data_IF_461343222726
#
_entry.id   IF_461343222726
#
_cell.length_a   1.000
_cell.length_b   1.000
_cell.length_c   1.000
_cell.angle_alpha   90.00
_cell.angle_beta   90.00
_cell.angle_gamma   90.00
#
_symmetry.space_group_name_H-M   'P 1'
#
loop_
_entity.id
_entity.type
_entity.pdbx_description
1 polymer ?
#
# COMPACT_ATOMS: atom_id res chain seq x y z
N UNK A 1 -60.10 -5.24 -14.86
CA UNK A 1 -59.03 -5.85 -15.80
C UNK A 1 -57.70 -4.68 -16.58
N UNK A 2 -57.92 -3.61 -15.78
CA UNK A 2 -56.71 -2.80 -15.97
C UNK A 2 -55.24 -2.56 -15.07
N UNK A 3 -55.69 -2.50 -14.07
CA UNK A 3 -54.18 -2.73 -12.72
C UNK A 3 -53.72 -3.44 -12.96
N UNK A 4 -53.55 -5.12 -13.29
CA UNK A 4 -53.08 -6.23 -13.20
C UNK A 4 -52.16 -6.17 -14.86
N UNK A 5 -52.77 -5.96 -15.73
CA UNK A 5 -52.09 -5.51 -17.10
C UNK A 5 -50.86 -4.46 -16.96
N UNK A 6 -51.36 -3.76 -16.37
CA UNK A 6 -50.77 -2.23 -16.15
C UNK A 6 -49.33 -2.51 -15.16
N UNK A 7 -49.65 -3.36 -14.17
CA UNK A 7 -48.65 -3.87 -13.16
C UNK A 7 -47.06 -4.56 -14.16
N UNK A 8 -47.99 -5.98 -14.67
CA UNK A 8 -47.13 -6.76 -15.56
C UNK A 8 -46.42 -6.12 -16.67
N UNK A 9 -46.67 -4.91 -17.23
CA UNK A 9 -46.24 -4.22 -18.32
C UNK A 9 -44.96 -3.52 -17.50
N UNK A 10 -45.27 -2.65 -16.25
CA UNK A 10 -44.47 -2.22 -15.98
C UNK A 10 -43.17 -3.54 -15.14
N UNK A 11 -43.40 -4.26 -14.57
CA UNK A 11 -42.67 -5.14 -14.13
C UNK A 11 -41.53 -5.52 -15.39
N UNK A 12 -42.27 -5.54 -16.53
CA UNK A 12 -41.18 -6.49 -17.86
C UNK A 12 -40.62 -5.51 -17.96
N UNK A 13 -40.94 -4.20 -18.06
CA UNK A 13 -40.18 -2.51 -18.65
C UNK A 13 -39.11 -2.56 -17.43
N UNK A 14 -39.23 -2.90 -16.22
CA UNK A 14 -38.29 -2.64 -15.51
C UNK A 14 -36.82 -4.01 -15.06
N UNK A 15 -37.61 -4.91 -15.30
CA UNK A 15 -36.54 -6.45 -16.08
C UNK A 15 -36.13 -5.96 -17.26
N UNK A 16 -36.35 -5.39 -18.34
CA UNK A 16 -35.74 -4.90 -19.73
C UNK A 16 -34.57 -4.04 -18.92
N UNK A 17 -34.87 -3.10 -18.08
CA UNK A 17 -34.16 -2.06 -18.06
C UNK A 17 -32.66 -2.27 -17.31
N UNK A 18 -33.01 -3.72 -16.22
CA UNK A 18 -32.26 -4.16 -15.17
C UNK A 18 -30.89 -4.97 -15.57
N UNK A 19 -32.21 -5.53 -16.64
CA UNK A 19 -30.86 -6.67 -17.68
C UNK A 19 -30.06 -5.69 -18.86
N UNK A 20 -30.42 -4.31 -19.22
CA UNK A 20 -29.84 -3.68 -20.03
C UNK A 20 -28.75 -2.30 -19.04
N UNK A 21 -28.86 -2.27 -18.04
CA UNK A 21 -28.08 -1.67 -16.93
C UNK A 21 -26.96 -3.07 -16.57
N UNK A 22 -27.33 -3.88 -16.47
CA UNK A 22 -26.28 -5.17 -15.65
C UNK A 22 -25.27 -5.53 -17.62
N UNK A 23 -25.44 -5.40 -18.73
CA UNK A 23 -25.35 -5.36 -19.82
C UNK A 23 -24.20 -4.41 -20.49
N UNK A 24 -24.98 -3.30 -19.85
CA UNK A 24 -23.65 -1.95 -20.04
C UNK A 24 -22.79 -1.84 -18.87
N UNK A 25 -22.91 -2.65 -17.88
CA UNK A 25 -21.94 -2.53 -16.84
C UNK A 25 -21.30 -3.55 -17.19
N UNK A 26 -21.53 -5.06 -17.49
CA UNK A 26 -20.44 -5.80 -18.00
C UNK A 26 -19.83 -5.24 -18.81
N UNK A 27 -20.38 -4.25 -19.59
CA UNK A 27 -19.54 -4.06 -21.18
C UNK A 27 -18.43 -3.34 -20.85
N UNK A 28 -18.40 -1.76 -19.69
CA UNK A 28 -17.90 -1.43 -19.37
C UNK A 28 -16.80 -1.78 -18.96
N UNK A 29 -16.65 -2.47 -18.07
CA UNK A 29 -15.99 -3.07 -16.68
C UNK A 29 -14.75 -4.18 -18.29
N UNK A 30 -15.06 -4.73 -19.14
CA UNK A 30 -14.33 -5.51 -20.23
C UNK A 30 -13.43 -4.21 -21.35
N UNK A 31 -14.37 -3.30 -21.09
CA UNK A 31 -13.76 -2.35 -22.59
C UNK A 31 -13.01 -1.02 -21.86
N UNK A 32 -12.93 -1.53 -20.24
CA UNK A 32 -12.30 -0.13 -20.15
C UNK A 32 -10.93 -0.65 -19.29
N UNK A 33 -9.37 -0.65 -19.63
CA UNK A 33 -8.43 -1.17 -19.10
C UNK A 33 -7.76 -0.34 -18.15
N UNK A 34 -7.66 -0.38 -17.15
CA UNK A 34 -7.11 0.09 -15.71
C UNK A 34 -5.80 1.40 -16.51
N UNK A 35 -4.65 0.59 -17.02
CA UNK A 35 -3.63 1.00 -17.46
C UNK A 35 -4.18 2.39 -18.71
N UNK A 36 -5.10 2.35 -18.85
CA UNK A 36 -5.34 3.44 -19.90
C UNK A 36 -6.12 4.58 -18.87
N UNK A 37 -6.74 4.35 -18.14
CA UNK A 37 -6.67 5.40 -16.92
C UNK A 37 -5.75 5.72 -16.27
N UNK A 38 -4.89 5.18 -15.63
CA UNK A 38 -3.74 5.25 -15.15
C UNK A 38 -3.02 6.75 -16.29
N UNK A 39 -2.48 6.36 -17.44
CA UNK A 39 -2.48 7.00 -18.54
C UNK A 39 -3.02 8.54 -18.35
N UNK A 40 -4.25 8.70 -17.85
CA UNK A 40 -4.72 10.14 -17.74
C UNK A 40 -4.60 10.67 -16.78
N UNK A 41 -3.84 9.91 -15.70
CA UNK A 41 -3.64 10.83 -14.55
C UNK A 41 -2.47 11.29 -14.68
N UNK A 42 -1.59 10.77 -15.86
CA UNK A 42 -0.37 11.71 -16.23
C UNK A 42 -0.39 13.00 -16.97
N UNK A 43 -2.17 13.48 -17.45
CA UNK A 43 -2.36 14.51 -17.96
C UNK A 43 -2.72 15.58 -17.13
N UNK A 44 -1.88 16.54 -17.64
CA UNK A 44 -1.97 18.17 -16.99
C UNK A 44 -3.42 18.77 -16.58
N UNK A 45 -4.09 18.17 -17.28
CA UNK A 45 -5.60 18.66 -16.69
C UNK A 45 -6.30 18.09 -15.57
N UNK A 46 -6.78 18.32 -14.78
CA UNK A 46 -7.19 17.89 -13.23
C UNK A 46 -8.86 17.24 -12.98
N UNK A 47 -9.40 18.11 -14.59
CA UNK A 47 -10.85 17.41 -14.30
C UNK A 47 -10.95 16.18 -15.17
N UNK A 48 -9.86 15.73 -15.94
CA UNK A 48 -9.89 14.80 -16.39
C UNK A 48 -9.02 13.67 -15.36
N UNK A 49 -8.11 14.15 -14.60
CA UNK A 49 -7.91 13.69 -13.25
C UNK A 49 -8.64 12.85 -12.37
N UNK A 50 -9.81 13.75 -11.88
CA UNK A 50 -10.38 13.32 -10.99
C UNK A 50 -11.64 12.25 -11.76
N UNK A 51 -11.72 12.53 -13.30
CA UNK A 51 -12.75 11.69 -13.56
C UNK A 51 -12.01 10.45 -13.62
N UNK A 52 -10.77 10.32 -14.36
CA UNK A 52 -10.41 8.85 -14.02
C UNK A 52 -10.38 8.30 -12.88
N UNK A 53 -9.92 9.38 -11.30
CA UNK A 53 -9.76 8.29 -10.06
C UNK A 53 -11.36 7.65 -9.92
N UNK A 54 -12.22 8.68 -10.07
CA UNK A 54 -14.00 8.58 -9.53
C UNK A 54 -14.11 7.67 -10.82
N UNK A 55 -13.91 6.90 -12.21
CA UNK A 55 -14.32 6.01 -12.47
C UNK A 55 -13.20 4.74 -12.19
N UNK A 56 -12.13 4.95 -11.84
CA UNK A 56 -11.44 4.11 -11.43
C UNK A 56 -12.25 2.89 -9.62
N UNK A 57 -12.98 4.24 -8.86
CA UNK A 57 -13.81 3.76 -7.78
C UNK A 57 -14.94 3.03 -8.22
N UNK A 58 -15.73 4.03 -9.24
CA UNK A 58 -16.78 3.13 -9.90
C UNK A 58 -16.57 1.83 -10.47
N UNK A 59 -15.48 1.18 -10.75
CA UNK A 59 -15.28 0.12 -11.66
C UNK A 59 -15.03 -0.58 -10.15
N UNK A 60 -14.27 -0.19 -9.28
CA UNK A 60 -14.15 -1.11 -8.17
C UNK A 60 -15.46 -1.95 -7.25
N UNK A 61 -16.15 -0.68 -6.99
CA UNK A 61 -17.32 -0.82 -6.48
C UNK A 61 -18.31 -1.93 -7.13
N UNK A 62 -18.52 -1.61 -8.41
CA UNK A 62 -19.56 -2.19 -9.74
C UNK A 62 -18.95 -3.80 -10.14
N UNK A 63 -17.22 -4.25 -9.96
CA UNK A 63 -16.44 -5.51 -9.97
C UNK A 63 -16.89 -6.53 -9.05
N UNK A 64 -16.66 -8.21 -9.45
CA UNK A 64 -16.65 -9.13 -8.69
C UNK A 64 -14.96 -9.05 -8.42
N UNK A 65 -15.19 -9.74 -7.42
CA UNK A 65 -14.04 -10.19 -6.55
C UNK A 65 -12.34 -10.62 -7.53
N UNK A 66 -12.59 -11.25 -8.46
CA UNK A 66 -11.61 -11.34 -9.09
C UNK A 66 -10.96 -10.09 -10.02
N UNK A 67 -12.08 -9.57 -10.56
CA UNK A 67 -11.67 -8.45 -11.35
C UNK A 67 -11.11 -7.14 -10.28
N UNK A 68 -11.79 -6.96 -8.74
CA UNK A 68 -11.49 -6.29 -7.77
C UNK A 68 -9.95 -6.61 -7.19
N UNK A 69 -9.83 -8.02 -7.19
CA UNK A 69 -8.18 -8.46 -6.99
C UNK A 69 -7.31 -7.82 -7.98
N UNK A 70 -7.45 -8.01 -9.44
CA UNK A 70 -6.93 -7.29 -10.86
C UNK A 70 -6.49 -5.96 -10.34
N UNK A 71 -7.70 -5.13 -10.07
CA UNK A 71 -8.10 -3.58 -9.43
C UNK A 71 -6.38 -3.08 -8.91
N UNK A 72 -7.25 -3.64 -7.73
CA UNK A 72 -5.61 -3.58 -6.34
C UNK A 72 -4.72 -3.88 -7.33
N UNK A 73 -4.15 -5.09 -7.75
CA UNK A 73 -2.76 -5.21 -8.15
C UNK A 73 -2.47 -3.86 -9.24
N UNK A 74 -3.31 -3.67 -9.59
CA UNK A 74 -2.66 -2.05 -10.75
C UNK A 74 -2.86 -0.77 -9.88
N UNK A 75 -3.50 -0.89 -8.86
CA UNK A 75 -3.70 0.46 -8.17
C UNK A 75 -1.81 0.26 -7.04
N UNK A 76 -1.69 -1.05 -6.93
CA UNK A 76 -0.40 -1.29 -5.86
C UNK A 76 0.83 -1.25 -7.21
N UNK A 77 0.69 -1.02 -8.73
CA UNK A 77 1.78 -1.10 -9.46
C UNK A 77 2.80 0.64 -9.40
N UNK A 78 4.27 0.34 -10.26
CA UNK A 78 5.11 1.54 -10.21
C UNK A 78 4.50 2.76 -11.00
N UNK A 79 3.86 2.30 -12.31
CA UNK A 79 2.75 3.01 -12.70
C UNK A 79 1.90 4.18 -12.81
N UNK A 80 1.14 3.45 -11.50
CA UNK A 80 0.13 3.98 -10.89
C UNK A 80 0.67 5.31 -10.04
N UNK A 81 1.27 4.80 -9.05
CA UNK A 81 2.03 5.50 -7.83
C UNK A 81 2.88 6.82 -8.49
N UNK A 82 3.57 6.38 -9.82
CA UNK A 82 4.44 7.41 -10.18
C UNK A 82 3.14 8.91 -10.97
N UNK A 83 2.18 7.72 -11.35
CA UNK A 83 1.09 8.91 -12.15
C UNK A 83 0.33 9.81 -10.74
N UNK A 84 -0.10 9.26 -9.70
CA UNK A 84 -0.29 9.96 -8.79
C UNK A 84 0.32 11.32 -8.00
N UNK A 85 2.17 10.44 -7.67
CA UNK A 85 2.67 11.19 -7.06
C UNK A 85 3.11 13.00 -8.37
N UNK A 86 3.09 12.14 -9.39
CA UNK A 86 3.81 13.13 -10.36
C UNK A 86 2.26 14.26 -11.34
N UNK A 87 1.53 14.07 -10.92
CA UNK A 87 0.20 15.00 -11.60
C UNK A 87 -0.65 15.53 -9.94
N UNK A 88 -1.07 14.23 -9.17
CA UNK A 88 -2.23 14.98 -8.29
C UNK A 88 -1.60 14.92 -6.66
N UNK A 89 -0.17 14.95 -6.49
CA UNK A 89 -0.02 15.28 -5.10
C UNK A 89 1.30 16.19 -5.73
N UNK A 90 1.81 16.41 -6.87
CA UNK A 90 2.55 18.14 -7.14
C UNK A 90 1.60 18.82 -6.44
N UNK A 91 3.09 19.93 -6.03
CA UNK A 91 2.71 20.89 -5.09
C UNK A 91 1.29 21.94 -6.00
N UNK A 92 0.58 22.07 -5.50
CA UNK A 92 -0.78 22.72 -5.74
C UNK A 92 -1.86 22.43 -5.59
N UNK A 93 -2.08 20.96 -6.10
CA UNK A 93 -3.30 19.98 -6.07
C UNK A 93 -3.28 19.48 -4.87
N UNK A 94 -1.94 19.26 -3.79
CA UNK A 94 -2.38 18.29 -3.15
C UNK A 94 -3.14 18.61 -1.84
N UNK A 95 -3.76 20.16 -1.98
CA UNK A 95 -4.84 20.58 -1.32
C UNK A 95 -6.37 20.77 -1.82
N UNK A 96 -6.13 20.00 -3.17
CA UNK A 96 -7.42 19.97 -4.22
C UNK A 96 -8.36 18.79 -3.07
N UNK A 97 -9.47 19.46 -2.71
CA UNK A 97 -10.46 18.41 -1.99
C UNK A 97 -11.19 17.22 -2.69
N UNK A 98 -11.46 18.03 -4.25
CA UNK A 98 -11.65 17.34 -5.20
C UNK A 98 -11.29 15.72 -5.28
N UNK A 99 -9.77 16.53 -5.79
CA UNK A 99 -9.09 14.96 -5.96
C UNK A 99 -8.47 14.29 -5.12
N UNK A 100 -8.45 14.56 -3.67
CA UNK A 100 -8.57 13.78 -2.49
C UNK A 100 -9.56 13.29 -2.27
N UNK A 101 -10.62 13.28 -2.61
CA UNK A 101 -11.93 12.49 -2.32
C UNK A 101 -12.27 11.55 -3.37
N UNK A 102 -11.66 11.43 -4.48
CA UNK A 102 -11.37 10.17 -5.34
C UNK A 102 -9.98 9.72 -5.14
N UNK A 103 -8.93 10.44 -4.41
CA UNK A 103 -7.52 9.17 -4.38
C UNK A 103 -7.93 8.86 -2.89
N UNK A 104 -8.57 9.13 -1.80
CA UNK A 104 -8.54 8.82 -0.77
C UNK A 104 -9.53 7.31 -0.36
N UNK A 105 -10.34 7.16 -1.23
CA UNK A 105 -11.04 5.59 -1.49
C UNK A 105 -9.89 4.52 -1.88
N UNK A 106 -9.37 4.82 -2.23
CA UNK A 106 -8.75 3.94 -3.50
C UNK A 106 -7.27 3.54 -2.58
N UNK A 107 -7.20 4.90 -1.75
CA UNK A 107 -5.67 4.45 -0.91
C UNK A 107 -6.44 3.28 0.19
N UNK A 108 -7.12 3.53 0.41
CA UNK A 108 -8.09 2.84 1.38
C UNK A 108 -7.97 1.25 1.12
N UNK A 109 -8.47 1.02 -0.48
CA UNK A 109 -8.59 -0.39 -0.76
C UNK A 109 -7.06 -1.18 -0.58
N UNK A 110 -6.16 -0.33 -1.10
CA UNK A 110 -4.35 -0.58 -0.58
C UNK A 110 -4.08 -0.47 0.83
N UNK A 111 -4.75 -0.35 1.53
CA UNK A 111 -4.68 -0.33 3.21
C UNK A 111 -5.91 -1.68 3.58
N UNK A 112 -6.77 -1.76 3.14
CA UNK A 112 -7.56 -2.82 3.00
C UNK A 112 -6.56 -4.20 2.72
N UNK A 113 -6.01 -4.37 1.70
CA UNK A 113 -5.09 -5.61 1.21
C UNK A 113 -3.95 -5.75 2.67
N UNK A 114 -3.48 -4.60 3.05
CA UNK A 114 -2.21 -4.84 4.83
C UNK A 114 -3.12 -5.40 5.19
N UNK A 115 -4.46 -4.70 5.69
CA UNK A 115 -5.21 -5.58 6.40
C UNK A 115 -5.26 -7.19 6.55
N UNK A 116 -5.62 -7.25 5.09
CA UNK A 116 -5.92 -8.68 4.84
C UNK A 116 -4.87 -9.79 5.24
N UNK A 117 -3.38 -9.55 4.45
CA UNK A 117 -1.73 -9.48 4.94
C UNK A 117 -1.99 -9.75 6.34
N UNK A 118 -2.01 -8.83 7.34
CA UNK A 118 -1.60 -8.63 8.26
C UNK A 118 -1.92 -9.79 9.25
N UNK A 119 -3.58 -10.37 8.83
CA UNK A 119 -4.57 -11.49 9.25
C UNK A 119 -4.00 -13.05 9.28
N UNK A 120 -2.98 -12.95 7.76
CA UNK A 120 -2.81 -14.14 7.77
C UNK A 120 -1.67 -14.97 7.97
N UNK A 121 -1.81 -16.38 8.75
CA UNK A 121 -1.09 -16.61 9.59
C UNK A 121 0.32 -17.13 8.80
N UNK A 122 1.84 -16.80 9.58
CA UNK A 122 2.91 -17.10 8.32
C UNK A 122 3.41 -18.94 8.64
N UNK A 123 3.57 -18.66 7.59
CA UNK A 123 4.02 -20.69 7.40
C UNK A 123 5.80 -20.45 7.95
N UNK A 124 5.58 -21.94 8.54
CA UNK A 124 6.77 -22.62 9.21
C UNK A 124 8.03 -22.46 8.08
N UNK A 125 7.75 -22.78 7.17
CA UNK A 125 8.70 -22.84 5.80
C UNK A 125 9.31 -21.24 5.44
N UNK A 126 8.29 -20.58 5.33
CA UNK A 126 8.74 -19.18 5.21
C UNK A 126 9.44 -18.31 6.06
N UNK A 127 9.03 -18.39 7.34
CA UNK A 127 9.83 -18.14 8.20
C UNK A 127 11.30 -18.92 8.33
N UNK A 128 11.65 -19.83 8.18
CA UNK A 128 12.85 -20.90 7.97
C UNK A 128 13.81 -20.34 7.07
N UNK A 129 13.01 -19.96 5.37
CA UNK A 129 13.52 -19.51 4.61
C UNK A 129 14.29 -18.35 4.80
N UNK A 130 13.47 -17.28 5.29
CA UNK A 130 13.85 -15.52 5.91
C UNK A 130 15.20 -15.97 6.46
N UNK A 131 15.11 -16.70 7.98
CA UNK A 131 15.84 -17.19 8.93
C UNK A 131 17.20 -17.47 8.30
N UNK A 132 16.94 -18.65 7.43
CA UNK A 132 18.35 -18.74 6.75
C UNK A 132 19.12 -18.00 5.78
N UNK A 133 18.95 -17.11 5.41
CA UNK A 133 19.41 -15.69 4.14
C UNK A 133 20.61 -15.79 5.14
N UNK A 134 21.82 -15.48 4.26
CA UNK A 134 23.27 -15.32 4.48
C UNK A 134 23.78 -13.83 5.65
N UNK A 135 22.49 -13.05 5.17
CA UNK A 135 22.59 -11.46 6.36
C UNK A 135 22.01 -11.70 7.39
N UNK A 136 20.93 -12.72 7.62
CA UNK A 136 19.84 -12.91 8.81
C UNK A 136 20.30 -13.40 9.60
N UNK A 137 20.83 -14.49 9.12
CA UNK A 137 21.66 -16.01 9.68
C UNK A 137 22.94 -15.78 10.36
N UNK A 138 24.01 -14.88 9.91
CA UNK A 138 24.94 -14.49 10.12
C UNK A 138 25.03 -13.44 11.52
N UNK A 139 23.83 -12.96 11.24
CA UNK A 139 23.50 -11.54 12.46
C UNK A 139 23.23 -11.85 14.09
N UNK A 140 23.10 -13.76 14.03
CA UNK A 140 22.50 -14.01 15.44
C UNK A 140 22.76 -15.81 15.62
N UNK A 141 22.56 -15.83 17.19
CA UNK A 141 23.21 -17.51 17.53
C UNK A 141 21.65 -18.09 16.91
N UNK A 142 22.04 -19.35 17.30
CA UNK A 142 21.01 -20.51 16.89
C UNK A 142 19.79 -20.26 17.52
N UNK A 143 20.23 -19.70 19.20
CA UNK A 143 18.93 -19.59 20.26
C UNK A 143 18.55 -18.02 19.75
N UNK A 144 19.08 -17.33 19.55
CA UNK A 144 17.75 -15.75 19.40
C UNK A 144 17.49 -15.78 17.64
N UNK A 145 17.89 -16.83 16.54
CA UNK A 145 17.07 -17.57 15.31
C UNK A 145 15.70 -18.23 16.08
N UNK A 146 15.92 -19.16 16.84
CA UNK A 146 14.66 -19.67 17.38
C UNK A 146 13.72 -18.97 18.08
N UNK A 147 14.37 -17.90 18.82
CA UNK A 147 13.09 -16.66 19.27
C UNK A 147 12.66 -16.20 18.46
N UNK A 148 13.13 -15.49 17.43
CA UNK A 148 12.88 -14.56 16.42
C UNK A 148 11.50 -15.70 15.40
N UNK A 149 11.87 -17.20 15.26
CA UNK A 149 10.72 -18.25 14.45
C UNK A 149 9.81 -17.73 15.98
N UNK A 150 9.87 -17.73 16.97
CA UNK A 150 8.52 -17.86 17.54
C UNK A 150 7.44 -16.83 17.52
N UNK A 151 8.68 -14.88 17.70
CA UNK A 151 8.20 -14.06 17.33
C UNK A 151 7.08 -13.62 16.59
N UNK A 152 7.91 -14.38 15.24
CA UNK A 152 6.90 -13.79 13.65
C UNK A 152 5.71 -14.61 13.86
N UNK A 153 5.62 -16.09 14.45
CA UNK A 153 4.97 -16.77 14.50
C UNK A 153 3.82 -16.66 15.58
N UNK A 154 3.92 -16.05 16.50
CA UNK A 154 3.19 -15.44 17.21
C UNK A 154 2.69 -13.83 17.01
N UNK A 155 3.66 -13.35 16.50
CA UNK A 155 2.63 -11.83 16.57
C UNK A 155 1.71 -11.68 15.22
N UNK A 156 0.90 -10.43 15.75
CA UNK A 156 -0.22 -10.46 15.17
C UNK A 156 0.36 -9.18 13.44
N UNK A 157 1.77 -9.32 13.61
CA UNK A 157 2.52 -8.73 12.34
C UNK A 157 3.24 -9.35 11.70
N UNK A 158 3.53 -10.22 12.48
CA UNK A 158 4.01 -11.92 11.96
C UNK A 158 4.38 -11.59 9.75
N UNK A 159 3.16 -11.51 9.50
CA UNK A 159 3.41 -12.26 7.97
C UNK A 159 3.48 -10.63 7.65
N UNK A 160 3.64 -9.48 7.86
CA UNK A 160 3.93 -7.80 7.33
C UNK A 160 5.21 -8.17 7.64
N UNK A 161 5.90 -8.43 8.66
CA UNK A 161 7.40 -8.16 8.98
C UNK A 161 8.29 -9.10 8.04
N UNK A 162 7.66 -10.56 7.85
CA UNK A 162 8.02 -11.40 7.12
C UNK A 162 8.32 -10.71 4.91
N UNK A 163 6.81 -10.58 4.78
CA UNK A 163 7.05 -9.86 3.50
C UNK A 163 8.10 -8.88 3.25
N UNK A 164 7.55 -7.71 4.43
CA UNK A 164 8.71 -6.06 4.21
C UNK A 164 10.23 -7.10 4.32
N UNK A 165 10.61 -7.94 5.93
CA UNK A 165 12.47 -8.39 5.53
C UNK A 165 12.50 -9.08 4.34
N UNK A 166 11.86 -9.59 3.80
CA UNK A 166 11.82 -10.62 2.83
C UNK A 166 12.00 -9.71 1.19
N UNK A 167 11.17 -9.11 1.23
CA UNK A 167 10.67 -7.97 0.27
C UNK A 167 12.48 -6.97 -0.03
N UNK A 168 12.57 -6.64 1.00
CA UNK A 168 14.04 -5.63 1.59
C UNK A 168 15.23 -6.07 1.26
N UNK A 169 15.56 -7.49 1.67
CA UNK A 169 16.35 -8.53 1.43
C UNK A 169 16.47 -8.64 0.47
N UNK A 170 15.74 -8.86 -0.89
CA UNK A 170 15.31 -9.23 -1.92
C UNK A 170 15.87 -7.75 -3.23
N UNK A 171 16.11 -6.61 -2.94
CA UNK A 171 15.77 -5.68 -3.20
C UNK A 171 17.19 -4.69 -3.36
N UNK A 172 17.51 -4.83 -1.27
CA UNK A 172 18.38 -4.17 -1.09
C UNK A 172 19.65 -4.86 -0.05
N UNK A 173 19.97 -6.19 -0.33
CA UNK A 173 20.73 -7.21 0.22
C UNK A 173 22.05 -6.80 1.24
N UNK A 174 22.22 -5.99 0.24
CA UNK A 174 24.38 -5.40 0.84
C UNK A 174 23.75 -4.27 1.95
N UNK A 175 22.43 -3.45 1.72
CA UNK A 175 22.31 -2.08 2.73
C UNK A 175 22.12 -2.81 4.03
N UNK A 176 20.96 -4.19 3.97
CA UNK A 176 20.83 -5.08 5.14
C UNK A 176 22.10 -5.42 5.74
N UNK A 177 22.47 -6.23 4.97
CA UNK A 177 24.08 -6.40 5.22
C UNK A 177 25.20 -5.42 6.29
N UNK A 178 25.26 -4.05 5.58
CA UNK A 178 26.23 -3.27 6.40
C UNK A 178 25.22 -2.36 7.60
N UNK A 179 23.54 -2.42 7.54
CA UNK A 179 22.91 -2.00 9.24
C UNK A 179 22.68 -3.36 9.89
N UNK A 180 23.15 -4.20 9.48
CA UNK A 180 23.22 -5.96 10.68
C UNK A 180 24.35 -5.67 11.12
N UNK A 181 25.25 -5.47 10.18
CA UNK A 181 27.18 -6.00 10.57
C UNK A 181 27.45 -4.48 11.68
N UNK A 182 26.63 -3.29 11.29
CA UNK A 182 27.13 -2.58 12.06
C UNK A 182 26.55 -2.44 13.42
N UNK A 183 25.24 -2.64 13.77
CA UNK A 183 24.68 -3.27 14.44
C UNK A 183 25.61 -4.11 15.54
N UNK A 184 25.93 -5.55 15.05
CA UNK A 184 26.08 -6.69 15.77
C UNK A 184 27.87 -6.17 16.36
N UNK A 185 28.33 -4.89 15.94
CA UNK A 185 29.47 -4.60 16.27
C UNK A 185 29.62 -3.45 17.46
N UNK A 186 27.98 -3.10 17.91
CA UNK A 186 27.51 -1.78 18.95
C UNK A 186 28.44 -3.09 20.28
N UNK A 187 28.89 -2.69 21.27
CA UNK A 187 29.08 -3.24 22.29
C UNK A 187 28.54 -2.19 23.39
N UNK A 188 27.84 -3.13 24.60
CA UNK A 188 27.15 -2.22 25.84
C UNK A 188 26.06 -1.75 25.55
N UNK A 189 25.05 -3.35 25.28
CA UNK A 189 23.90 -2.91 25.45
C UNK A 189 22.78 -1.85 24.16
N UNK A 190 23.45 -1.22 23.02
CA UNK A 190 22.87 -0.37 22.39
C UNK A 190 22.52 -1.03 21.06
N UNK A 191 22.75 -2.36 20.77
CA UNK A 191 22.38 -2.80 19.50
C UNK A 191 20.91 -3.30 19.91
N UNK A 192 20.19 -3.46 18.26
CA UNK A 192 18.86 -3.57 18.39
C UNK A 192 19.04 -4.92 18.18
N UNK A 193 17.45 -5.24 18.18
CA UNK A 193 17.43 -7.07 17.24
C UNK A 193 16.75 -6.41 15.86
N UNK A 194 16.72 -7.12 14.84
CA UNK A 194 15.99 -6.56 13.49
C UNK A 194 14.68 -7.33 13.21
N UNK A 195 14.33 -8.51 14.09
CA UNK A 195 12.71 -8.60 14.03
C UNK A 195 11.97 -7.82 14.83
N UNK A 196 12.41 -7.84 15.98
CA UNK A 196 11.70 -7.51 16.45
C UNK A 196 11.60 -5.81 16.61
N UNK A 197 12.49 -5.14 15.99
CA UNK A 197 12.99 -3.81 15.43
C UNK A 197 11.81 -3.64 14.17
N UNK A 198 11.95 -4.58 13.29
CA UNK A 198 10.98 -4.64 12.31
C UNK A 198 9.38 -4.50 13.13
N UNK A 199 9.39 -5.16 14.10
CA UNK A 199 7.85 -5.49 14.19
C UNK A 199 7.53 -4.06 14.92
N UNK A 200 8.38 -3.89 15.66
CA UNK A 200 8.12 -2.38 16.54
C UNK A 200 7.81 -1.17 15.38
N UNK A 201 8.60 -0.79 14.40
CA UNK A 201 8.28 -0.04 13.69
C UNK A 201 7.11 -0.36 12.81
N UNK A 202 6.89 -1.19 12.29
CA UNK A 202 5.40 -1.54 11.48
C UNK A 202 4.62 -1.62 12.36
N UNK A 203 3.80 -1.96 13.47
CA UNK A 203 3.02 -1.87 14.44
C UNK A 203 3.00 -0.13 14.75
N UNK A 204 3.94 0.74 14.91
CA UNK A 204 3.84 2.14 14.76
C UNK A 204 3.08 2.81 13.64
N UNK A 205 3.99 1.97 12.40
CA UNK A 205 3.64 2.54 10.88
C UNK A 205 2.15 2.40 10.25
N UNK A 206 1.90 1.03 10.74
CA UNK A 206 0.61 0.35 10.62
C UNK A 206 -0.38 1.40 11.48
N UNK A 207 -0.49 1.34 12.56
CA UNK A 207 -1.06 2.65 13.50
C UNK A 207 -2.08 3.69 13.19
N UNK A 208 -1.07 4.54 12.82
CA UNK A 208 -1.08 5.19 11.57
C UNK A 208 -1.71 5.20 10.44
N UNK A 209 -1.49 4.65 9.97
CA UNK A 209 -1.96 4.53 8.39
C UNK A 209 -3.29 4.03 8.25
N UNK A 210 -3.56 3.55 9.44
CA UNK A 210 -4.99 2.41 10.03
C UNK A 210 -4.96 1.12 9.18
N UNK A 211 -4.11 0.64 9.32
CA UNK A 211 -3.77 -1.35 9.18
C UNK A 211 -4.17 -1.65 10.53
N UNK A 212 -4.93 -2.56 10.91
CA UNK A 212 -5.39 -2.93 12.30
C UNK A 212 -5.06 -4.51 12.13
N UNK A 213 -4.27 -5.43 12.28
CA UNK A 213 -4.56 -6.75 12.23
C UNK A 213 -5.87 -7.44 13.25
N UNK A 214 -6.68 -7.51 12.70
CA UNK A 214 -8.70 -7.96 13.66
C UNK A 214 -9.18 -6.51 14.39
N UNK A 215 -10.47 -6.62 13.88
CA UNK A 215 -11.82 -5.86 14.15
C UNK A 215 -11.39 -4.70 15.03
N UNK A 216 -10.58 -3.63 15.54
CA UNK A 216 -10.35 -2.79 16.24
C UNK A 216 -11.01 -1.63 15.12
N UNK A 217 -12.30 -1.10 14.83
CA UNK A 217 -12.22 -0.01 13.87
C UNK A 217 -12.17 1.37 14.51
N UNK A 218 -10.80 1.66 14.46
CA UNK A 218 -10.73 3.54 14.81
C UNK A 218 -10.62 4.07 14.13
N UNK A 219 -10.18 5.86 14.05
CA UNK A 219 -10.50 6.32 13.39
C UNK A 219 -9.02 7.10 12.39
N UNK A 220 -9.42 7.25 11.62
CA UNK A 220 -8.59 8.15 10.41
C UNK A 220 -7.38 9.13 11.05
N UNK A 221 -6.46 9.31 10.81
CA UNK A 221 -5.56 10.84 10.92
C UNK A 221 -5.03 10.62 9.71
N UNK A 222 -5.49 11.38 8.91
CA UNK A 222 -5.31 11.91 7.17
C UNK A 222 -4.40 13.33 7.36
N UNK A 223 -2.78 13.25 7.35
CA UNK A 223 -1.70 14.21 7.07
C UNK A 223 -0.21 14.23 7.44
N UNK A 224 -0.28 13.08 8.56
CA UNK A 224 1.06 12.55 9.26
C UNK A 224 1.93 11.33 7.91
N UNK A 225 0.79 10.92 7.61
CA UNK A 225 1.07 9.79 6.33
C UNK A 225 2.29 9.76 5.45
N UNK A 226 2.11 11.01 4.76
CA UNK A 226 2.32 11.01 3.46
C UNK A 226 4.33 11.94 3.61
N UNK A 227 4.48 12.57 5.13
CA UNK A 227 5.47 13.23 5.99
C UNK A 227 6.08 11.90 6.36
N UNK A 228 5.69 11.37 6.72
CA UNK A 228 6.47 10.06 7.33
C UNK A 228 6.51 8.77 6.47
N UNK A 229 5.52 8.90 5.65
CA UNK A 229 6.12 7.80 4.18
C UNK A 229 7.66 8.24 3.95
N UNK A 230 7.47 9.62 3.49
CA UNK A 230 8.29 10.16 3.25
C UNK A 230 9.60 10.48 3.79
N UNK A 231 9.46 10.55 5.14
CA UNK A 231 10.29 10.31 6.61
C UNK A 231 10.80 9.33 6.08
N UNK A 232 9.98 8.28 6.29
CA UNK A 232 10.52 6.66 6.23
C UNK A 232 11.38 6.21 5.06
N UNK A 233 11.23 6.58 3.75
CA UNK A 233 11.87 6.31 2.54
C UNK A 233 12.92 7.55 2.32
N UNK A 234 12.80 8.90 2.67
CA UNK A 234 14.03 9.82 3.06
C UNK A 234 15.25 9.51 3.82
N UNK A 235 14.94 9.10 4.84
CA UNK A 235 15.74 8.25 5.87
C UNK A 235 16.94 7.07 5.53
N UNK A 236 15.86 6.13 4.33
CA UNK A 236 16.38 4.78 3.70
C UNK A 236 17.16 5.55 2.75
N UNK A 237 16.47 6.27 2.22
CA UNK A 237 17.34 7.18 0.65
C UNK A 237 18.93 7.52 1.04
N UNK A 238 19.36 8.13 2.25
CA UNK A 238 21.02 8.32 2.72
C UNK A 238 21.92 7.56 2.86
N UNK A 239 21.87 6.35 1.97
CA UNK A 239 22.80 5.65 2.40
C UNK A 239 23.29 5.00 1.35
N UNK A 240 22.86 5.14 -0.13
CA UNK A 240 23.24 5.29 -1.09
C UNK A 240 23.11 6.27 -2.27
N UNK A 241 24.35 6.83 -2.69
CA UNK A 241 24.67 7.57 -3.39
C UNK A 241 24.09 8.11 -4.87
N UNK A 242 23.72 9.69 -4.45
CA UNK A 242 24.01 10.69 -5.18
C UNK A 242 22.92 12.16 -5.28
N UNK A 243 23.29 13.15 -6.12
CA UNK A 243 23.63 14.37 -5.81
C UNK A 243 22.68 15.07 -5.26
N UNK A 244 22.77 15.89 -3.86
CA UNK A 244 21.59 16.48 -3.42
C UNK A 244 22.33 17.70 -3.09
N UNK A 245 23.87 17.93 -2.77
CA UNK A 245 24.61 19.07 -2.59
C UNK A 245 23.93 20.62 -2.67
N UNK A 246 23.28 20.60 -3.47
CA UNK A 246 22.77 22.23 -3.85
C UNK A 246 21.59 22.34 -3.41
N UNK A 247 20.83 21.64 -2.17
CA UNK A 247 19.95 22.02 -1.09
C UNK A 247 20.68 22.81 0.33
N UNK A 248 21.72 22.27 0.80
CA UNK A 248 21.94 22.51 1.64
C UNK A 248 22.61 24.35 1.85
N UNK A 249 22.98 24.45 0.37
CA UNK A 249 23.21 26.03 -0.01
C UNK A 249 22.43 27.20 -0.05
N UNK A 250 21.07 26.94 -0.22
CA UNK A 250 19.32 27.65 -0.38
C UNK A 250 19.31 27.74 1.02
N UNK A 251 19.43 26.85 2.40
CA UNK A 251 18.67 26.88 3.84
C UNK A 251 19.73 28.06 4.15
N UNK A 252 21.03 27.86 4.20
CA UNK A 252 21.97 28.75 4.84
C UNK A 252 22.25 30.28 4.26
N UNK A 253 20.97 30.36 3.40
CA UNK A 253 21.24 32.26 3.18
C UNK A 253 19.76 32.59 3.67
N UNK A 254 19.09 31.92 4.65
CA UNK A 254 18.10 32.70 5.52
C UNK A 254 18.15 32.61 6.56
N UNK A 255 19.19 32.67 7.23
CA UNK A 255 19.91 33.02 8.43
C UNK A 255 20.66 34.52 8.63
#
# INVERSE_FOLDING_TARGET
>A
MSLMYYLRSLQKDLLTMLHAIDYIRHLVLSEVPLQALIRHLEKSDERVVIVALSLMNALYKNSDDERRKEIIKHLGSVPFRMAVAGSVLREGRSKDRSLLDQLVPLQRLLIGELNELSCQKVDQDEIKALLNREVVRNSVDDSQLTKWATILAESSMGRLALTFISNYADQHEEDLRILVSENSMRVGGSGWQLVPMCLHCLTIVANLVGVYPSSHKFLFIFVCINILIKYILANFEIFCDHPLNNLYERIGKIS
#
